data_IF_704612804122
#
_entry.id   IF_704612804122
#
_cell.length_a   1.000
_cell.length_b   1.000
_cell.length_c   1.000
_cell.angle_alpha   90.00
_cell.angle_beta   90.00
_cell.angle_gamma   90.00
#
_symmetry.space_group_name_H-M   'P 1'
#
loop_
_entity.id
_entity.type
_entity.pdbx_description
1 polymer ?
#
# COMPACT_ATOMS: atom_id res chain seq x y z
N UNK A 1 -13.27 13.16 -31.31
CA UNK A 1 -13.94 13.76 -32.34
C UNK A 1 -15.11 14.41 -31.37
N UNK A 2 -15.92 15.74 -31.64
CA UNK A 2 -16.96 16.48 -31.16
C UNK A 2 -17.31 17.69 -32.15
N UNK A 3 -18.74 17.85 -32.08
CA UNK A 3 -19.27 19.01 -32.73
C UNK A 3 -19.24 20.38 -32.07
N UNK A 4 -19.51 21.45 -32.74
CA UNK A 4 -18.97 22.89 -32.45
C UNK A 4 -20.52 23.23 -33.32
N UNK A 5 -21.84 23.81 -32.77
CA UNK A 5 -22.22 24.20 -33.32
C UNK A 5 -22.33 25.81 -34.35
N UNK A 6 -22.89 25.74 -35.51
CA UNK A 6 -22.67 27.61 -35.89
C UNK A 6 -23.18 28.27 -35.26
N UNK A 7 -24.81 28.31 -35.21
CA UNK A 7 -25.69 29.72 -34.96
C UNK A 7 -26.52 29.62 -33.27
N UNK A 8 -27.02 28.25 -33.47
CA UNK A 8 -27.58 28.31 -31.93
C UNK A 8 -26.89 26.61 -31.24
N UNK A 9 -27.10 26.74 -29.97
CA UNK A 9 -26.17 25.52 -29.34
C UNK A 9 -27.20 24.67 -29.30
N UNK A 10 -28.50 24.21 -30.33
CA UNK A 10 -29.19 23.61 -30.29
C UNK A 10 -29.31 22.45 -31.62
N UNK A 11 -29.39 21.17 -30.64
CA UNK A 11 -28.67 20.16 -31.63
C UNK A 11 -29.07 19.63 -32.87
N UNK A 12 -30.25 20.47 -33.52
CA UNK A 12 -30.93 20.96 -34.69
C UNK A 12 -30.19 21.90 -35.27
N UNK A 13 -29.24 22.48 -34.43
CA UNK A 13 -28.28 23.72 -35.50
C UNK A 13 -27.56 23.16 -36.39
N UNK A 14 -26.70 23.46 -37.57
CA UNK A 14 -25.56 23.21 -38.45
C UNK A 14 -24.73 23.15 -37.65
N UNK A 15 -23.88 21.66 -37.36
CA UNK A 15 -22.90 21.25 -36.59
C UNK A 15 -21.60 21.28 -37.27
N UNK A 16 -20.79 21.22 -36.89
CA UNK A 16 -19.53 21.92 -37.26
C UNK A 16 -18.18 20.65 -36.98
N UNK A 17 -17.61 19.78 -37.47
CA UNK A 17 -16.84 18.59 -37.27
C UNK A 17 -16.20 19.18 -36.64
N UNK A 18 -15.18 18.83 -35.14
CA UNK A 18 -13.86 19.09 -34.99
C UNK A 18 -13.60 18.08 -34.01
N UNK A 19 -12.46 17.76 -34.64
CA UNK A 19 -11.42 16.47 -34.04
C UNK A 19 -9.92 16.96 -33.91
N UNK A 20 -9.33 15.50 -33.30
CA UNK A 20 -7.49 15.66 -33.15
C UNK A 20 -6.78 14.48 -33.93
N UNK A 21 -6.00 14.52 -34.20
CA UNK A 21 -5.39 13.68 -34.75
C UNK A 21 -3.86 13.33 -33.96
N UNK A 22 -3.58 11.92 -34.32
CA UNK A 22 -2.50 11.62 -33.23
C UNK A 22 -1.44 12.35 -33.59
N UNK A 23 -0.81 13.30 -34.71
CA UNK A 23 0.30 13.95 -34.91
C UNK A 23 -0.40 15.41 -34.06
N UNK A 24 -0.86 15.20 -33.27
CA UNK A 24 -1.07 16.68 -32.38
C UNK A 24 -2.09 17.83 -33.38
N UNK A 25 -2.49 17.71 -34.32
CA UNK A 25 -3.03 18.64 -34.65
C UNK A 25 -4.63 18.74 -34.48
N UNK A 26 -5.44 19.50 -34.38
CA UNK A 26 -7.08 20.64 -34.42
C UNK A 26 -7.23 20.77 -35.44
N UNK A 27 -7.90 19.77 -36.28
CA UNK A 27 -8.94 20.28 -37.30
C UNK A 27 -10.24 20.87 -37.02
N UNK A 28 -11.32 21.88 -37.63
CA UNK A 28 -12.14 21.82 -37.51
C UNK A 28 -12.53 21.46 -39.12
N UNK A 29 -14.00 21.82 -39.65
CA UNK A 29 -14.21 20.99 -40.85
C UNK A 29 -15.75 22.34 -41.05
N UNK A 30 -15.68 22.72 -42.59
CA UNK A 30 -16.99 23.35 -42.97
C UNK A 30 -18.23 22.29 -42.94
N UNK A 31 -19.28 22.70 -42.62
CA UNK A 31 -20.44 21.96 -42.77
C UNK A 31 -20.73 21.33 -43.85
N UNK A 32 -20.03 20.95 -45.37
CA UNK A 32 -20.11 20.39 -45.94
C UNK A 32 -19.34 19.03 -46.04
N UNK A 33 -18.17 19.40 -44.66
CA UNK A 33 -17.30 18.17 -44.41
C UNK A 33 -16.18 17.47 -45.30
N UNK A 34 -15.78 18.30 -46.56
CA UNK A 34 -15.06 18.22 -47.15
C UNK A 34 -14.18 19.17 -46.82
N UNK A 35 -13.77 20.47 -46.91
CA UNK A 35 -13.11 21.75 -46.60
C UNK A 35 -12.84 22.19 -44.90
N UNK A 36 -11.49 22.21 -44.94
CA UNK A 36 -11.06 22.43 -43.53
C UNK A 36 -11.12 23.97 -43.29
N UNK A 37 -12.08 24.66 -41.79
CA UNK A 37 -11.96 25.32 -41.90
C UNK A 37 -10.92 25.95 -41.35
N UNK A 38 -10.31 25.48 -40.17
CA UNK A 38 -8.81 25.88 -39.68
C UNK A 38 -7.81 24.51 -39.16
N UNK A 39 -7.08 24.75 -38.69
CA UNK A 39 -6.11 23.85 -38.46
C UNK A 39 -4.76 24.69 -37.43
N UNK A 40 -4.95 24.03 -36.39
CA UNK A 40 -4.39 23.98 -35.49
C UNK A 40 -2.87 23.27 -34.33
N UNK A 41 -2.19 23.55 -34.20
CA UNK A 41 -0.88 22.88 -33.99
C UNK A 41 -0.62 23.11 -32.62
N UNK A 42 -1.24 21.54 -31.65
CA UNK A 42 -1.43 21.49 -30.56
C UNK A 42 -0.09 20.82 -29.99
N UNK A 43 0.55 21.71 -28.54
CA UNK A 43 1.70 20.40 -27.92
C UNK A 43 1.84 19.37 -27.86
N UNK A 44 0.66 18.88 -27.51
CA UNK A 44 0.37 17.10 -27.67
C UNK A 44 -0.59 16.71 -28.01
N UNK A 45 -0.74 15.44 -28.01
CA UNK A 45 -1.86 15.06 -28.68
C UNK A 45 -2.81 15.19 -27.64
N UNK A 46 -4.27 15.23 -28.49
CA UNK A 46 -5.30 15.51 -27.76
C UNK A 46 -6.35 13.89 -27.48
N UNK A 47 -6.64 13.62 -26.15
CA UNK A 47 -7.41 12.46 -26.22
C UNK A 47 -9.01 13.13 -26.00
N UNK A 48 -9.34 13.73 -25.22
CA UNK A 48 -10.88 13.95 -24.98
C UNK A 48 -11.33 15.78 -25.34
N UNK A 49 -12.35 15.84 -26.27
CA UNK A 49 -12.45 17.27 -26.40
C UNK A 49 -14.29 17.49 -25.97
N UNK A 50 -14.19 19.21 -25.59
CA UNK A 50 -15.42 18.90 -25.30
C UNK A 50 -15.37 21.03 -25.85
N UNK A 51 -16.53 20.71 -26.47
CA UNK A 51 -17.02 22.29 -27.38
C UNK A 51 -17.80 23.03 -26.04
N UNK A 52 -18.06 24.13 -26.35
CA UNK A 52 -18.63 25.12 -25.45
C UNK A 52 -18.77 26.46 -26.05
N UNK A 53 -20.11 27.04 -26.47
CA UNK A 53 -20.79 28.28 -27.09
C UNK A 53 -20.73 27.81 -28.44
N UNK A 54 -20.91 28.85 -29.51
CA UNK A 54 -21.30 28.89 -30.87
C UNK A 54 -20.20 29.38 -31.71
N UNK A 55 -19.97 29.00 -32.77
CA UNK A 55 -19.12 29.37 -33.87
C UNK A 55 -19.12 31.10 -34.27
N UNK A 56 -20.47 31.27 -34.62
CA UNK A 56 -20.88 32.91 -35.15
C UNK A 56 -20.38 33.59 -33.99
N UNK A 57 -20.64 33.33 -32.15
CA UNK A 57 -20.36 33.92 -31.34
C UNK A 57 -19.36 33.91 -31.01
N UNK A 58 -18.74 33.58 -29.49
CA UNK A 58 -17.64 33.06 -28.86
C UNK A 58 -17.58 31.07 -28.70
N UNK A 59 -16.59 30.77 -29.49
CA UNK A 59 -16.90 29.30 -28.79
C UNK A 59 -15.28 29.40 -28.06
N UNK A 60 -15.16 27.87 -27.40
CA UNK A 60 -14.41 27.84 -26.65
C UNK A 60 -14.07 25.80 -26.90
N UNK A 61 -12.50 25.36 -27.20
CA UNK A 61 -12.50 24.15 -27.24
C UNK A 61 -11.73 23.48 -25.97
N UNK A 62 -11.72 22.70 -25.03
CA UNK A 62 -11.53 22.01 -24.22
C UNK A 62 -10.86 21.23 -24.52
N UNK A 63 -9.55 20.68 -24.72
CA UNK A 63 -8.86 19.60 -24.65
C UNK A 63 -7.80 19.26 -23.50
N UNK A 64 -7.98 17.56 -23.45
CA UNK A 64 -7.28 16.27 -22.38
C UNK A 64 -6.08 16.18 -23.96
N UNK A 65 -5.18 16.78 -23.17
CA UNK A 65 -3.88 15.57 -23.77
C UNK A 65 -3.24 14.49 -23.42
N UNK A 66 -2.57 13.82 -23.83
CA UNK A 66 -1.46 12.62 -23.52
C UNK A 66 -0.69 12.94 -22.45
N UNK A 67 -0.02 14.62 -22.34
CA UNK A 67 0.74 14.75 -21.75
C UNK A 67 0.40 15.72 -20.31
N UNK A 68 -0.89 15.15 -19.32
CA UNK A 68 -1.59 15.48 -18.24
C UNK A 68 -2.31 16.78 -18.75
N UNK A 69 -2.42 17.62 -19.71
CA UNK A 69 -2.60 19.18 -19.64
C UNK A 69 -3.94 19.20 -20.11
N UNK A 70 -4.11 20.17 -19.75
CA UNK A 70 -5.38 20.39 -20.34
C UNK A 70 -5.52 21.65 -20.91
N UNK A 71 -5.67 22.13 -22.44
CA UNK A 71 -5.49 22.72 -23.44
C UNK A 71 -6.59 23.76 -23.76
N UNK A 72 -6.78 24.66 -23.54
CA UNK A 72 -7.95 25.67 -23.94
C UNK A 72 -7.83 26.98 -25.23
N UNK A 73 -8.82 26.50 -25.79
CA UNK A 73 -8.97 27.32 -27.08
C UNK A 73 -10.24 28.32 -27.21
N UNK A 74 -9.90 29.75 -27.69
CA UNK A 74 -10.43 30.86 -27.78
C UNK A 74 -10.60 31.34 -28.79
N UNK A 75 -12.01 31.23 -29.66
CA UNK A 75 -12.23 31.54 -31.26
C UNK A 75 -11.05 31.45 -31.39
N UNK A 76 -10.52 29.73 -31.99
CA UNK A 76 -9.13 29.54 -32.89
C UNK A 76 -7.98 29.97 -32.80
N UNK A 77 -8.05 30.32 -31.61
CA UNK A 77 -6.84 30.62 -30.83
C UNK A 77 -6.47 29.94 -29.48
N UNK A 78 -5.08 29.51 -29.96
CA UNK A 78 -4.74 28.59 -27.89
C UNK A 78 -4.42 29.86 -27.44
N UNK A 79 -5.26 28.98 -25.85
CA UNK A 79 -4.62 30.28 -24.87
C UNK A 79 -3.39 29.86 -24.16
N UNK A 80 -2.71 30.80 -23.66
CA UNK A 80 -1.91 31.26 -22.61
C UNK A 80 -2.10 30.22 -21.70
N UNK A 81 -3.11 30.04 -20.75
CA UNK A 81 -3.43 29.78 -19.23
C UNK A 81 -3.46 27.81 -19.94
N UNK A 82 -2.95 27.28 -19.29
CA UNK A 82 -2.51 26.17 -19.50
C UNK A 82 -3.03 24.91 -17.97
N UNK A 83 -4.31 23.86 -18.06
CA UNK A 83 -4.49 23.64 -16.67
C UNK A 83 -3.65 22.45 -16.68
N UNK A 84 -3.61 22.30 -15.64
CA UNK A 84 -2.13 21.29 -14.75
C UNK A 84 -2.89 20.76 -13.84
N UNK A 85 -3.65 19.43 -14.15
CA UNK A 85 -4.20 18.60 -13.16
C UNK A 85 -3.09 17.75 -12.44
N UNK A 86 -3.10 17.17 -11.01
CA UNK A 86 -2.31 16.53 -10.19
C UNK A 86 -1.63 15.00 -10.68
N UNK A 87 -2.57 14.74 -11.39
CA UNK A 87 -2.33 13.28 -12.19
C UNK A 87 -2.79 13.56 -13.60
N UNK A 88 -2.84 11.99 -14.61
CA UNK A 88 -3.24 12.03 -15.60
C UNK A 88 -4.94 12.28 -15.47
N UNK A 89 -5.30 12.90 -16.38
CA UNK A 89 -7.11 13.50 -16.66
C UNK A 89 -7.48 11.52 -17.87
N UNK A 90 -8.71 11.38 -16.18
CA UNK A 90 -9.20 10.38 -17.46
C UNK A 90 -10.34 10.56 -18.33
N UNK A 91 -10.90 11.42 -17.61
CA UNK A 91 -12.34 12.24 -18.26
C UNK A 91 -12.44 13.43 -17.52
N UNK A 92 -12.68 14.74 -18.84
CA UNK A 92 -13.42 15.76 -18.56
C UNK A 92 -14.72 16.02 -18.94
N UNK A 93 -15.20 16.68 -18.03
CA UNK A 93 -16.38 17.25 -18.55
C UNK A 93 -16.74 18.63 -18.06
N UNK A 94 -17.74 19.48 -18.23
CA UNK A 94 -17.94 21.02 -18.37
C UNK A 94 -19.19 21.02 -17.15
N UNK A 95 -19.02 21.64 -16.35
CA UNK A 95 -19.90 22.04 -15.30
C UNK A 95 -19.87 23.67 -15.14
N UNK A 96 -20.78 24.42 -15.50
CA UNK A 96 -21.28 25.58 -15.57
C UNK A 96 -19.88 26.36 -16.46
N UNK A 97 -19.04 27.05 -15.73
CA UNK A 97 -18.03 28.31 -15.92
C UNK A 97 -17.06 27.20 -15.67
N UNK A 98 -16.74 25.97 -14.66
CA UNK A 98 -15.86 25.06 -14.49
C UNK A 98 -15.55 24.09 -15.50
N UNK A 99 -14.39 23.54 -15.11
CA UNK A 99 -14.27 21.97 -15.66
C UNK A 99 -13.87 21.04 -14.92
N UNK A 100 -14.45 20.13 -14.91
CA UNK A 100 -14.19 19.09 -13.88
C UNK A 100 -13.26 17.72 -14.71
N UNK A 101 -12.65 17.77 -14.13
CA UNK A 101 -11.35 16.71 -14.32
C UNK A 101 -11.09 15.31 -13.27
N UNK A 102 -11.72 14.32 -14.05
CA UNK A 102 -11.27 13.37 -13.47
C UNK A 102 -9.78 12.82 -13.17
N UNK A 103 -9.08 12.60 -12.33
CA UNK A 103 -7.43 12.27 -12.52
C UNK A 103 -7.90 10.39 -12.17
N UNK A 104 -6.63 10.17 -12.58
CA UNK A 104 -5.91 8.69 -12.01
C UNK A 104 -6.02 8.71 -10.70
N UNK A 105 -5.51 9.52 -9.68
CA UNK A 105 -5.58 9.76 -8.56
C UNK A 105 -7.24 9.24 -7.60
N UNK A 106 -8.07 8.81 -8.57
CA UNK A 106 -9.30 9.18 -7.29
C UNK A 106 -9.52 10.35 -7.23
N UNK A 107 -9.19 11.52 -7.87
CA UNK A 107 -9.72 12.69 -7.70
C UNK A 107 -10.74 13.45 -8.63
N UNK A 108 -11.44 14.51 -8.06
CA UNK A 108 -12.22 15.31 -8.99
C UNK A 108 -12.37 16.49 -8.56
N UNK A 109 -11.49 17.19 -9.50
CA UNK A 109 -10.90 18.83 -9.54
C UNK A 109 -11.69 19.68 -10.40
N UNK A 110 -12.31 20.66 -9.93
CA UNK A 110 -13.32 21.58 -10.74
C UNK A 110 -12.03 22.62 -10.76
N UNK A 111 -11.42 23.37 -12.50
CA UNK A 111 -10.45 24.10 -12.54
C UNK A 111 -11.33 25.07 -13.30
N UNK A 112 -10.94 26.43 -13.17
CA UNK A 112 -11.28 27.76 -13.76
C UNK A 112 -10.65 27.42 -15.02
N UNK A 113 -11.42 27.80 -16.15
CA UNK A 113 -10.58 28.28 -17.75
C UNK A 113 -9.61 28.84 -17.63
N UNK A 114 -9.35 29.66 -16.58
CA UNK A 114 -7.83 30.38 -16.49
C UNK A 114 -6.59 29.35 -15.67
N UNK A 115 -6.80 27.89 -15.06
CA UNK A 115 -6.45 26.95 -14.39
C UNK A 115 -6.16 26.91 -12.86
N UNK A 116 -6.97 27.74 -12.38
CA UNK A 116 -6.85 28.06 -11.28
C UNK A 116 -7.58 26.39 -10.50
N UNK A 117 -7.38 25.97 -9.70
CA UNK A 117 -8.34 24.80 -9.18
C UNK A 117 -9.44 25.70 -7.98
N UNK A 118 -10.61 25.16 -7.81
CA UNK A 118 -11.32 25.57 -6.80
C UNK A 118 -12.35 24.43 -5.63
N UNK A 119 -12.14 23.57 -6.37
CA UNK A 119 -12.61 22.39 -5.85
C UNK A 119 -11.77 20.86 -5.89
N UNK A 120 -11.40 20.30 -4.47
CA UNK A 120 -11.09 18.93 -4.63
C UNK A 120 -11.72 18.30 -4.14
N UNK A 121 -12.70 16.95 -4.69
CA UNK A 121 -13.24 16.04 -4.37
C UNK A 121 -12.19 14.74 -4.38
N UNK A 122 -11.93 14.08 -3.43
CA UNK A 122 -11.09 12.82 -3.51
C UNK A 122 -12.39 11.79 -3.34
N UNK A 123 -12.37 10.87 -4.06
CA UNK A 123 -13.21 9.98 -4.34
C UNK A 123 -12.55 8.15 -3.77
N UNK A 124 -13.04 7.72 -3.30
CA UNK A 124 -12.88 6.11 -3.18
C UNK A 124 -12.53 5.21 -4.01
N UNK A 125 -13.01 5.19 -5.10
CA UNK A 125 -12.67 4.40 -6.27
C UNK A 125 -12.50 4.81 -7.26
N UNK A 126 -11.60 3.88 -8.35
CA UNK A 126 -11.33 4.52 -9.93
C UNK A 126 -12.85 5.18 -10.56
N UNK A 127 -12.29 6.11 -11.09
CA UNK A 127 -13.58 6.81 -12.16
C UNK A 127 -13.38 6.26 -13.51
N UNK A 128 -14.86 5.61 -14.36
CA UNK A 128 -14.22 5.25 -15.59
C UNK A 128 -14.93 6.26 -16.86
N UNK A 129 -15.72 6.77 -16.46
CA UNK A 129 -16.57 7.62 -16.97
C UNK A 129 -17.23 8.61 -16.20
N UNK A 130 -17.27 10.47 -17.02
CA UNK A 130 -17.82 11.37 -16.59
C UNK A 130 -18.32 12.15 -17.46
N UNK A 131 -19.80 12.44 -17.22
CA UNK A 131 -20.70 13.55 -17.97
C UNK A 131 -21.24 14.24 -17.69
N UNK A 132 -22.22 15.43 -18.02
CA UNK A 132 -22.98 16.39 -17.28
C UNK A 132 -24.21 16.59 -17.44
N UNK A 133 -24.79 16.59 -16.84
CA UNK A 133 -26.66 16.46 -16.51
C UNK A 133 -26.91 17.76 -17.21
N UNK A 134 -27.20 18.59 -18.46
CA UNK A 134 -26.92 20.08 -19.12
C UNK A 134 -29.09 20.03 -18.84
N UNK A 135 -29.30 21.36 -18.55
CA UNK A 135 -30.89 21.57 -18.87
C UNK A 135 -31.19 22.27 -20.13
N UNK A 136 -31.30 21.87 -21.39
CA UNK A 136 -31.55 22.38 -22.47
C UNK A 136 -32.13 23.75 -22.43
N UNK A 137 -33.51 24.30 -21.83
CA UNK A 137 -33.80 25.64 -21.75
C UNK A 137 -33.06 26.17 -21.20
N UNK A 138 -31.96 26.25 -19.91
CA UNK A 138 -30.88 27.16 -19.62
C UNK A 138 -29.74 26.86 -19.42
N UNK A 139 -29.57 26.11 -20.49
CA UNK A 139 -28.61 25.88 -20.80
C UNK A 139 -27.09 25.16 -19.84
N UNK A 140 -27.78 25.28 -18.18
CA UNK A 140 -27.41 25.34 -17.19
C UNK A 140 -26.45 23.68 -17.12
N UNK A 141 -25.67 23.32 -16.61
CA UNK A 141 -25.41 22.17 -15.98
C UNK A 141 -26.02 22.66 -14.25
N UNK A 142 -26.77 21.07 -14.29
CA UNK A 142 -27.57 20.81 -13.35
C UNK A 142 -26.68 19.92 -12.10
N UNK A 143 -26.42 19.20 -12.84
CA UNK A 143 -25.14 17.78 -12.30
C UNK A 143 -24.08 17.33 -13.16
N UNK A 144 -23.11 17.13 -12.21
CA UNK A 144 -21.60 16.06 -12.73
C UNK A 144 -22.34 14.40 -12.52
N UNK A 145 -22.64 13.86 -13.67
CA UNK A 145 -22.29 12.28 -13.56
C UNK A 145 -21.32 11.75 -13.07
N UNK A 146 -21.06 10.56 -12.35
CA UNK A 146 -19.50 10.23 -12.67
C UNK A 146 -20.17 8.40 -12.27
N UNK A 147 -19.31 7.71 -12.96
CA UNK A 147 -18.92 6.07 -12.66
C UNK A 147 -17.89 6.28 -12.57
N UNK A 148 -18.15 4.50 -11.52
CA UNK A 148 -16.49 3.98 -11.04
C UNK A 148 -17.04 2.69 -11.44
N UNK A 149 -15.61 2.48 -11.04
CA UNK A 149 -15.14 0.83 -11.08
C UNK A 149 -15.57 -0.43 -10.80
N UNK A 150 -16.21 0.15 -9.54
CA UNK A 150 -16.62 -0.74 -8.56
C UNK A 150 -18.32 -1.02 -8.90
N UNK A 151 -18.66 -0.46 -10.05
CA UNK A 151 -20.00 -0.61 -10.46
C UNK A 151 -20.69 0.71 -9.48
N UNK A 152 -20.18 1.48 -8.96
CA UNK A 152 -21.04 2.12 -8.04
C UNK A 152 -20.98 3.88 -9.19
N UNK A 153 -22.59 4.57 -9.00
CA UNK A 153 -22.64 5.85 -10.56
C UNK A 153 -23.03 7.15 -8.86
N UNK A 154 -22.27 8.03 -9.27
CA UNK A 154 -22.40 9.34 -8.30
C UNK A 154 -23.07 10.03 -8.84
N UNK A 155 -24.28 11.15 -8.48
CA UNK A 155 -24.13 12.14 -9.00
C UNK A 155 -24.38 13.55 -7.95
N UNK A 156 -23.18 14.04 -8.70
CA UNK A 156 -22.46 15.57 -7.88
C UNK A 156 -23.35 16.70 -8.19
N UNK A 157 -23.78 17.63 -6.90
CA UNK A 157 -24.15 18.63 -7.39
C UNK A 157 -23.23 20.01 -6.36
N UNK A 158 -22.14 20.16 -7.50
CA UNK A 158 -20.97 20.93 -6.67
C UNK A 158 -20.43 20.01 -6.20
N UNK A 159 -19.76 20.46 -4.58
CA UNK A 159 -18.84 19.41 -4.08
C UNK A 159 -19.72 18.54 -3.47
N UNK A 160 -21.35 18.52 -3.41
CA UNK A 160 -22.22 17.48 -2.36
C UNK A 160 -22.32 16.21 -3.76
N UNK A 161 -22.41 14.97 -2.99
CA UNK A 161 -22.78 13.46 -3.70
C UNK A 161 -24.63 14.12 -3.21
N UNK A 162 -25.27 13.71 -4.13
CA UNK A 162 -26.92 14.16 -4.28
C UNK A 162 -27.62 12.36 -4.03
N UNK A 163 -26.95 11.76 -5.39
CA UNK A 163 -27.66 10.37 -5.24
C UNK A 163 -26.08 9.15 -5.38
N UNK A 164 -26.33 8.62 -5.40
CA UNK A 164 -25.92 6.88 -5.24
C UNK A 164 -26.36 6.48 -5.83
N UNK A 165 -26.03 5.52 -7.07
CA UNK A 165 -26.91 3.95 -7.34
C UNK A 165 -25.88 3.17 -7.69
N UNK A 166 -26.24 1.92 -7.37
CA UNK A 166 -25.24 0.82 -7.86
C UNK A 166 -25.51 0.47 -9.42
N UNK A 167 -24.90 0.06 -10.03
CA UNK A 167 -24.72 -0.59 -11.44
C UNK A 167 -24.52 -2.30 -11.42
N UNK A 168 -24.91 -3.04 -12.31
CA UNK A 168 -24.40 -4.97 -12.27
C UNK A 168 -22.82 -5.34 -12.40
N UNK A 169 -22.01 -3.63 -13.17
CA UNK A 169 -20.92 -3.68 -12.96
C UNK A 169 -20.09 -2.60 -13.61
N UNK A 170 -19.07 -2.21 -14.02
CA UNK A 170 -18.30 -1.24 -14.61
C UNK A 170 -18.93 -0.55 -15.44
N UNK A 171 -18.96 0.63 -15.79
CA UNK A 171 -19.15 1.10 -17.41
C UNK A 171 -18.23 1.64 -17.76
N UNK A 172 -18.49 1.42 -19.38
CA UNK A 172 -17.67 1.42 -20.40
C UNK A 172 -17.85 2.76 -21.20
N UNK A 173 -19.34 2.90 -21.12
CA UNK A 173 -19.82 4.67 -21.72
C UNK A 173 -20.68 4.94 -21.13
N UNK A 174 -20.83 5.79 -20.88
CA UNK A 174 -21.83 7.13 -20.58
C UNK A 174 -22.34 8.06 -21.27
N UNK A 175 -23.63 8.42 -21.22
CA UNK A 175 -24.07 9.67 -21.87
C UNK A 175 -25.50 10.22 -21.57
N UNK A 176 -25.32 11.57 -21.12
CA UNK A 176 -26.40 12.54 -20.70
C UNK A 176 -26.79 12.95 -22.10
N UNK A 177 -28.53 12.68 -22.19
CA UNK A 177 -28.88 13.84 -23.07
C UNK A 177 -30.74 13.33 -23.38
N UNK A 178 -31.00 14.02 -23.94
CA UNK A 178 -32.69 13.32 -24.52
C UNK A 178 -32.56 11.80 -25.12
N UNK A 179 -33.46 11.09 -24.83
CA UNK A 179 -33.32 10.07 -25.58
C UNK A 179 -34.95 9.88 -25.22
N UNK A 180 -35.70 9.37 -26.80
CA UNK A 180 -37.48 9.90 -27.35
C UNK A 180 -38.14 10.89 -27.11
N UNK A 181 -38.77 10.49 -25.82
CA UNK A 181 -39.80 12.06 -25.23
C UNK A 181 -39.06 12.96 -24.10
N UNK A 182 -38.00 12.12 -23.43
CA UNK A 182 -37.40 12.41 -22.20
C UNK A 182 -36.46 13.18 -22.49
N UNK A 183 -35.91 14.87 -22.00
CA UNK A 183 -35.09 15.23 -22.20
C UNK A 183 -33.93 15.20 -21.62
N UNK A 184 -33.86 14.31 -20.31
CA UNK A 184 -32.89 14.32 -19.50
C UNK A 184 -32.59 12.93 -19.16
N UNK A 185 -32.55 12.07 -20.05
CA UNK A 185 -31.99 10.47 -19.82
C UNK A 185 -30.31 10.06 -19.68
N UNK A 186 -30.24 9.10 -18.98
CA UNK A 186 -28.81 8.56 -18.62
C UNK A 186 -28.71 7.06 -19.05
N UNK A 187 -27.80 7.46 -20.51
CA UNK A 187 -27.80 6.01 -20.87
C UNK A 187 -26.41 5.83 -20.41
N UNK A 188 -26.05 4.30 -20.79
CA UNK A 188 -25.59 3.33 -19.75
C UNK A 188 -24.80 2.26 -20.65
N UNK A 189 -23.37 1.84 -20.78
CA UNK A 189 -23.38 0.61 -21.46
C UNK A 189 -22.25 0.02 -21.06
N UNK A 190 -22.54 -0.72 -20.11
CA UNK A 190 -21.79 -1.84 -19.42
C UNK A 190 -20.97 -2.45 -19.90
N UNK A 191 -19.69 -3.03 -18.97
CA UNK A 191 -18.84 -4.41 -19.87
C UNK A 191 -18.91 -4.98 -20.28
N UNK A 192 -19.99 -5.74 -19.53
CA UNK A 192 -20.71 -7.29 -19.66
C UNK A 192 -21.37 -7.00 -21.44
N UNK A 193 -22.05 -5.39 -22.41
CA UNK A 193 -22.61 -5.89 -23.31
C UNK A 193 -23.90 -5.02 -23.17
N UNK A 194 -24.42 -5.10 -21.28
CA UNK A 194 -26.10 -4.75 -21.09
C UNK A 194 -26.03 -3.14 -21.26
N UNK A 195 -27.12 -2.69 -21.77
CA UNK A 195 -27.57 -1.42 -22.01
C UNK A 195 -28.63 -1.13 -21.09
N UNK A 196 -28.45 0.04 -20.19
CA UNK A 196 -29.15 0.59 -18.98
C UNK A 196 -29.40 1.96 -19.73
N UNK A 197 -30.85 2.43 -19.89
CA UNK A 197 -31.46 3.27 -19.83
C UNK A 197 -32.20 4.13 -18.69
N UNK A 198 -31.88 5.01 -18.07
CA UNK A 198 -32.39 6.03 -16.75
C UNK A 198 -32.70 7.02 -16.86
N UNK A 199 -34.30 7.11 -16.83
CA UNK A 199 -34.64 8.42 -17.08
C UNK A 199 -34.56 9.47 -15.87
N UNK A 200 -34.19 10.36 -15.62
CA UNK A 200 -34.63 11.55 -14.53
C UNK A 200 -35.94 11.63 -14.55
N UNK A 201 -36.63 11.54 -13.70
CA UNK A 201 -38.00 12.16 -12.94
C UNK A 201 -38.12 13.49 -13.20
N UNK A 202 -39.40 14.22 -13.72
CA UNK A 202 -39.27 15.52 -14.21
C UNK A 202 -39.39 16.43 -12.64
N UNK A 203 -39.62 16.08 -11.65
CA UNK A 203 -39.76 16.41 -10.09
C UNK A 203 -38.15 16.51 -9.82
N UNK A 204 -37.20 16.20 -9.90
CA UNK A 204 -35.88 16.67 -9.88
C UNK A 204 -35.46 17.62 -9.63
N UNK A 205 -35.04 17.92 -8.72
CA UNK A 205 -34.28 19.38 -8.30
C UNK A 205 -33.05 19.16 -7.67
N UNK A 206 -32.10 19.45 -8.74
CA UNK A 206 -30.51 19.77 -8.09
C UNK A 206 -30.16 21.01 -7.30
N UNK A 207 -30.81 21.03 -6.12
CA UNK A 207 -30.05 22.12 -5.38
C UNK A 207 -29.00 21.87 -4.70
N UNK A 208 -28.17 23.15 -4.54
CA UNK A 208 -26.50 23.04 -3.49
C UNK A 208 -27.30 23.09 -2.21
N UNK A 209 -27.09 22.09 -1.25
CA UNK A 209 -27.16 21.70 -0.01
C UNK A 209 -26.10 22.86 0.40
N UNK A 210 -26.26 23.48 0.60
CA UNK A 210 -24.89 25.00 1.55
C UNK A 210 -25.28 24.76 2.92
N UNK A 211 -26.28 23.56 3.23
CA UNK A 211 -26.80 23.76 4.67
C UNK A 211 -25.69 22.32 5.74
N UNK A 212 -25.48 22.18 4.63
CA UNK A 212 -24.59 20.66 4.96
C UNK A 212 -22.30 21.00 5.24
N UNK A 213 -22.64 22.44 4.58
CA UNK A 213 -20.92 23.06 5.18
C UNK A 213 -20.97 23.58 6.59
N UNK A 214 -22.16 23.93 7.02
CA UNK A 214 -22.29 24.87 8.36
C UNK A 214 -22.07 23.74 9.63
N UNK A 215 -22.52 22.57 9.50
CA UNK A 215 -22.17 21.49 11.14
C UNK A 215 -20.99 20.79 11.15
N UNK A 216 -20.58 21.03 12.33
CA UNK A 216 -19.51 20.37 12.45
C UNK A 216 -19.60 18.98 12.37
N UNK A 217 -18.37 18.18 11.81
CA UNK A 217 -18.35 16.60 11.50
C UNK A 217 -19.53 15.74 13.27
N UNK A 218 -20.42 14.54 12.17
CA UNK A 218 -21.21 14.41 13.62
C UNK A 218 -20.28 13.49 14.19
N UNK A 219 -18.94 13.08 13.61
CA UNK A 219 -17.82 12.48 14.38
C UNK A 219 -17.44 12.48 15.64
N UNK A 220 -17.42 14.19 15.90
CA UNK A 220 -17.20 14.66 17.04
C UNK A 220 -17.95 14.81 18.18
N UNK A 221 -19.30 14.32 17.69
CA UNK A 221 -20.07 13.93 18.72
C UNK A 221 -19.33 13.13 19.49
N UNK A 222 -19.51 12.25 18.91
CA UNK A 222 -18.84 10.66 19.70
C UNK A 222 -18.14 10.71 20.70
N UNK A 223 -18.66 10.57 22.28
CA UNK A 223 -17.01 10.88 23.33
C UNK A 223 -16.32 9.44 23.26
N UNK A 224 -14.93 9.89 23.16
CA UNK A 224 -14.00 8.73 23.24
C UNK A 224 -14.46 7.47 24.43
N UNK A 225 -14.52 6.46 24.21
CA UNK A 225 -14.73 5.23 24.66
C UNK A 225 -13.16 4.94 25.51
N UNK A 226 -13.15 5.66 26.77
CA UNK A 226 -12.09 6.15 27.84
C UNK A 226 -12.61 4.10 28.96
N UNK A 227 -11.95 2.99 28.61
CA UNK A 227 -11.84 2.42 30.20
C UNK A 227 -12.01 2.90 31.26
N UNK A 228 -12.64 1.85 32.10
CA UNK A 228 -12.85 2.49 33.50
C UNK A 228 -12.05 2.32 34.16
N UNK A 229 -11.65 2.62 34.98
CA UNK A 229 -10.85 2.23 36.01
C UNK A 229 -10.94 1.08 37.25
N UNK A 230 -10.33 -0.13 37.66
CA UNK A 230 -10.69 -1.20 38.45
C UNK A 230 -10.51 -1.02 39.80
N UNK A 231 -11.39 -1.36 40.24
CA UNK A 231 -11.29 -1.11 41.77
C UNK A 231 -9.77 -2.33 42.42
N UNK A 232 -9.17 -2.98 41.60
CA UNK A 232 -7.94 -3.47 41.41
C UNK A 232 -6.98 -2.60 41.36
N UNK A 233 -6.82 -1.71 40.42
CA UNK A 233 -5.73 -0.94 39.97
C UNK A 233 -5.99 0.07 41.18
N UNK A 234 -7.18 0.26 41.49
CA UNK A 234 -6.98 1.65 43.36
C UNK A 234 -6.62 0.61 43.91
N UNK A 235 -7.03 -0.69 44.37
CA UNK A 235 -5.88 -0.67 45.54
C UNK A 235 -4.55 -1.19 45.24
N UNK A 236 -4.10 -1.43 44.13
CA UNK A 236 -2.73 -1.60 43.87
C UNK A 236 -2.14 -0.49 43.75
N UNK A 237 -2.45 1.07 43.21
CA UNK A 237 -2.46 2.31 43.80
C UNK A 237 -1.89 2.51 44.70
N UNK A 238 -2.72 2.29 46.54
CA UNK A 238 -2.73 2.46 47.54
C UNK A 238 -1.83 1.69 47.82
N UNK A 239 -1.54 0.44 47.56
CA UNK A 239 -0.52 -0.36 48.20
C UNK A 239 0.87 0.26 47.64
N UNK A 240 1.23 0.42 46.18
CA UNK A 240 2.15 1.35 46.02
C UNK A 240 2.82 2.98 46.85
N UNK A 241 1.56 3.65 46.96
CA UNK A 241 1.89 4.69 47.69
C UNK A 241 2.18 4.35 48.95
N UNK A 242 1.94 3.19 49.87
CA UNK A 242 2.37 2.91 51.30
C UNK A 242 3.99 2.46 51.09
N UNK A 243 3.89 1.43 49.93
CA UNK A 243 5.11 0.63 50.11
C UNK A 243 6.01 0.82 49.41
N UNK A 244 6.09 1.48 47.97
CA UNK A 244 6.88 2.03 46.80
C UNK A 244 8.09 2.09 47.15
N UNK A 245 8.95 2.36 48.33
CA UNK A 245 10.29 2.62 48.77
C UNK A 245 11.08 0.60 48.92
N UNK A 246 10.00 -0.05 49.27
CA UNK A 246 10.71 -1.09 49.38
C UNK A 246 10.24 -2.30 48.33
N UNK A 247 9.38 -1.61 47.24
CA UNK A 247 9.24 -2.51 45.80
C UNK A 247 10.28 -2.42 45.02
N UNK A 248 10.53 -0.96 45.22
CA UNK A 248 11.49 -0.38 44.29
C UNK A 248 13.06 -1.01 44.56
N UNK A 249 13.15 -1.14 46.01
CA UNK A 249 14.48 -1.53 46.55
C UNK A 249 14.76 -3.54 45.92
N UNK A 250 13.85 -4.19 46.39
CA UNK A 250 13.47 -5.48 46.04
C UNK A 250 13.74 -5.50 44.64
N UNK A 251 12.85 -4.81 43.57
CA UNK A 251 12.67 -4.58 42.14
C UNK A 251 14.86 -4.31 41.44
N UNK A 252 15.36 -4.14 42.33
CA UNK A 252 16.96 -3.66 41.94
C UNK A 252 17.80 -4.36 42.24
N UNK A 253 17.22 -5.39 43.56
CA UNK A 253 18.14 -6.53 43.85
C UNK A 253 17.85 -7.78 42.78
N UNK A 254 16.56 -8.07 42.20
CA UNK A 254 15.94 -9.01 41.63
C UNK A 254 16.66 -8.60 40.34
N UNK A 255 16.66 -7.32 39.84
CA UNK A 255 17.01 -6.98 38.35
C UNK A 255 18.54 -6.54 38.00
N UNK A 256 19.26 -7.13 39.19
CA UNK A 256 20.81 -7.41 39.54
C UNK A 256 20.70 -8.87 39.11
N UNK A 257 19.94 -9.52 39.98
CA UNK A 257 20.20 -10.90 39.92
C UNK A 257 20.20 -11.27 39.07
N UNK A 258 19.28 -11.04 38.20
CA UNK A 258 18.44 -11.19 36.88
C UNK A 258 19.78 -11.20 35.56
N UNK A 259 20.22 -9.89 35.95
CA UNK A 259 21.60 -9.16 34.96
C UNK A 259 22.28 -10.41 35.27
N UNK A 260 22.59 -10.72 36.46
CA UNK A 260 23.80 -12.13 36.64
C UNK A 260 23.21 -13.16 35.98
N UNK A 261 22.45 -13.53 36.07
CA UNK A 261 22.04 -15.25 35.93
C UNK A 261 21.75 -14.88 34.45
N UNK A 262 21.93 -13.77 33.87
CA UNK A 262 21.38 -13.66 32.36
C UNK A 262 23.10 -13.87 31.28
N UNK A 263 23.70 -13.51 32.54
CA UNK A 263 25.37 -12.64 32.02
C UNK A 263 26.09 -14.48 32.11
N UNK A 264 25.43 -14.84 32.86
CA UNK A 264 26.07 -16.68 33.26
C UNK A 264 25.80 -17.49 32.40
N UNK A 265 24.31 -17.39 31.96
CA UNK A 265 23.87 -18.30 31.11
C UNK A 265 24.06 -17.95 29.56
N UNK A 266 24.46 -16.57 29.43
CA UNK A 266 24.72 -15.97 27.93
C UNK A 266 26.51 -16.49 28.22
N UNK A 267 27.28 -16.24 29.56
CA UNK A 267 28.87 -16.63 29.29
C UNK A 267 28.75 -18.14 29.08
N UNK A 268 27.98 -19.20 29.34
CA UNK A 268 28.45 -21.15 29.02
C UNK A 268 27.79 -20.71 27.80
N UNK A 269 27.42 -19.99 27.04
CA UNK A 269 26.47 -20.54 25.79
C UNK A 269 27.45 -19.65 24.68
N UNK A 270 28.59 -18.89 25.13
CA UNK A 270 29.51 -18.49 24.51
C UNK A 270 30.36 -19.46 24.55
N UNK A 271 30.69 -19.76 25.41
CA UNK A 271 31.59 -20.88 25.43
C UNK A 271 31.81 -22.33 25.55
N UNK A 272 30.61 -22.81 25.35
CA UNK A 272 30.15 -23.53 24.76
C UNK A 272 29.86 -23.33 22.85
N UNK A 273 29.87 -22.77 22.99
CA UNK A 273 29.73 -22.31 21.42
C UNK A 273 28.62 -22.88 20.64
N UNK A 274 27.10 -22.38 21.77
CA UNK A 274 25.83 -22.75 21.46
C UNK A 274 24.79 -21.92 20.69
N UNK A 275 23.98 -22.63 19.39
CA UNK A 275 23.02 -21.54 18.56
C UNK A 275 22.31 -20.88 19.21
N UNK A 276 22.59 -19.35 18.40
CA UNK A 276 21.57 -18.53 18.44
C UNK A 276 20.23 -18.78 17.77
N UNK A 277 19.16 -19.33 18.13
CA UNK A 277 18.15 -19.58 17.08
C UNK A 277 17.45 -18.01 16.59
N UNK A 278 17.78 -17.59 15.46
CA UNK A 278 17.61 -15.92 15.06
C UNK A 278 15.66 -16.54 14.71
N UNK A 279 14.77 -16.93 15.27
CA UNK A 279 13.58 -16.84 14.41
C UNK A 279 13.07 -15.54 15.14
N UNK A 280 13.52 -15.16 13.90
CA UNK A 280 12.34 -13.62 13.33
C UNK A 280 10.98 -14.55 12.78
N UNK A 281 9.96 -14.99 13.95
CA UNK A 281 8.96 -15.03 14.13
C UNK A 281 8.00 -13.69 13.44
N UNK A 282 7.88 -12.99 12.24
CA UNK A 282 6.75 -12.03 12.33
C UNK A 282 5.12 -12.11 13.22
N UNK A 283 5.56 -11.94 14.27
CA UNK A 283 3.73 -11.98 15.26
C UNK A 283 3.87 -10.86 15.06
N UNK A 284 2.17 -10.67 14.42
CA UNK A 284 1.42 -9.38 14.19
C UNK A 284 1.47 -8.40 15.27
N UNK A 285 2.18 -7.52 14.99
CA UNK A 285 1.94 -5.86 15.74
C UNK A 285 0.43 -5.37 15.37
N UNK A 286 -0.09 -5.86 16.62
CA UNK A 286 -1.10 -5.43 17.15
C UNK A 286 -0.87 -4.35 17.73
N UNK A 287 -1.17 -3.05 17.26
CA UNK A 287 -1.28 -1.92 18.45
C UNK A 287 -0.40 -1.60 19.65
N UNK A 288 0.51 -1.01 19.22
CA UNK A 288 0.79 0.11 20.45
C UNK A 288 0.19 1.49 20.57
N UNK A 289 -0.07 1.79 22.33
CA UNK A 289 -0.85 2.77 22.49
C UNK A 289 0.00 4.07 22.50
N UNK A 290 -0.19 4.87 21.97
CA UNK A 290 0.48 6.17 21.83
C UNK A 290 1.15 6.66 23.07
N UNK A 291 2.35 7.29 22.99
CA UNK A 291 3.66 7.67 23.63
C UNK A 291 2.85 9.10 24.45
N UNK A 292 2.87 8.99 25.66
CA UNK A 292 2.15 10.11 26.42
C UNK A 292 3.95 10.88 26.58
N UNK A 293 3.66 11.83 26.01
CA UNK A 293 5.03 13.14 26.19
C UNK A 293 4.32 13.25 27.42
N UNK A 294 5.18 13.29 28.58
CA UNK A 294 5.54 13.75 30.14
C UNK A 294 6.18 15.32 29.72
N UNK A 295 5.17 16.65 30.94
CA UNK A 295 5.81 17.42 31.08
C UNK A 295 7.56 17.55 31.59
N UNK A 296 7.96 18.89 31.06
CA UNK A 296 9.30 19.44 31.42
C UNK A 296 9.32 19.31 33.41
N UNK A 297 10.17 19.11 34.09
CA UNK A 297 10.44 19.37 35.11
C UNK A 297 11.19 20.08 35.47
N UNK A 298 10.97 21.05 35.89
CA UNK A 298 11.68 22.08 36.18
C UNK A 298 13.88 21.73 36.95
N UNK A 299 14.92 22.30 36.21
CA UNK A 299 16.16 22.70 36.40
C UNK A 299 16.74 22.70 37.67
N UNK A 300 17.19 21.77 38.65
CA UNK A 300 18.20 21.76 39.51
C UNK A 300 19.11 21.43 39.07
N UNK A 301 20.66 21.85 39.02
CA UNK A 301 21.99 21.90 38.65
C UNK A 301 22.16 20.88 39.66
N UNK A 302 23.00 19.71 39.01
CA UNK A 302 23.27 19.27 40.06
C UNK A 302 25.24 18.39 39.35
N UNK A 303 25.78 19.07 39.64
CA UNK A 303 27.34 19.05 39.09
C UNK A 303 27.63 17.44 39.29
N UNK A 304 27.80 16.58 38.07
CA UNK A 304 28.61 15.09 37.66
C UNK A 304 29.83 15.25 38.26
N UNK A 305 30.06 14.38 39.47
CA UNK A 305 31.52 14.08 39.78
C UNK A 305 32.08 13.02 38.31
N UNK A 306 33.11 13.68 37.52
CA UNK A 306 34.34 13.09 36.31
C UNK A 306 34.73 11.87 37.17
N UNK A 307 34.66 11.02 36.21
CA UNK A 307 35.72 9.45 35.90
C UNK A 307 34.90 8.06 36.23
N UNK A 308 33.92 7.66 35.36
CA UNK A 308 33.86 5.96 34.90
C UNK A 308 33.73 5.85 33.49
N UNK A 309 34.82 5.59 32.71
CA UNK A 309 34.67 5.27 31.12
C UNK A 309 33.79 3.94 31.43
N UNK A 310 32.59 4.05 31.77
CA UNK A 310 31.45 2.92 30.91
C UNK A 310 31.87 2.52 29.86
N UNK A 311 32.39 2.01 29.01
CA UNK A 311 32.08 1.56 27.55
C UNK A 311 30.78 0.69 27.61
N UNK A 312 29.60 1.23 27.10
CA UNK A 312 28.34 0.50 26.93
C UNK A 312 28.38 -0.04 25.78
N UNK A 313 29.23 -1.39 25.79
CA UNK A 313 29.61 -2.12 24.85
C UNK A 313 27.83 -2.66 24.82
N UNK A 314 27.35 -2.21 23.47
CA UNK A 314 26.03 -2.60 22.85
C UNK A 314 25.77 -4.04 22.68
N UNK A 315 25.43 -4.97 23.82
CA UNK A 315 25.94 -6.34 23.41
C UNK A 315 25.13 -6.90 21.83
N UNK A 316 23.99 -6.38 21.58
CA UNK A 316 23.96 -6.41 20.03
C UNK A 316 24.76 -6.41 18.90
N UNK A 317 25.97 -5.58 19.09
CA UNK A 317 26.99 -5.00 17.86
C UNK A 317 27.93 -5.98 18.32
N UNK A 318 28.09 -6.61 20.00
CA UNK A 318 29.06 -7.67 20.07
C UNK A 318 28.37 -9.30 19.47
N UNK A 319 27.10 -9.26 19.14
CA UNK A 319 26.69 -10.56 19.37
C UNK A 319 26.42 -10.47 17.34
N UNK A 320 26.52 -9.35 16.67
CA UNK A 320 26.66 -9.67 15.31
C UNK A 320 28.14 -9.73 14.51
N UNK A 321 28.99 -9.81 15.08
CA UNK A 321 30.49 -10.34 15.11
C UNK A 321 30.54 -11.76 15.18
N UNK A 322 29.66 -12.85 15.90
CA UNK A 322 29.97 -14.17 16.59
C UNK A 322 29.73 -15.06 15.55
N UNK A 323 28.19 -15.30 14.59
CA UNK A 323 27.57 -15.76 13.88
C UNK A 323 27.79 -15.07 12.11
N UNK A 324 28.45 -15.09 11.85
CA UNK A 324 28.58 -14.93 9.97
C UNK A 324 27.40 -15.55 9.10
N UNK A 325 27.12 -16.96 9.53
CA UNK A 325 25.72 -17.26 8.49
C UNK A 325 24.91 -18.19 9.87
N UNK A 326 23.82 -16.96 9.48
CA UNK A 326 22.67 -17.62 9.90
C UNK A 326 21.84 -19.10 9.43
N UNK A 327 21.63 -19.86 10.40
CA UNK A 327 21.20 -21.38 9.64
C UNK A 327 19.97 -21.70 10.81
N UNK A 328 19.19 -21.69 9.72
CA UNK A 328 17.68 -22.80 9.97
C UNK A 328 17.73 -23.94 9.65
N UNK A 329 16.91 -24.66 10.28
CA UNK A 329 16.54 -25.95 10.16
C UNK A 329 15.04 -26.89 10.19
N UNK A 330 14.36 -27.14 9.57
CA UNK A 330 12.52 -27.57 9.15
C UNK A 330 13.51 -29.20 9.34
N UNK A 331 12.98 -30.01 9.25
CA UNK A 331 12.51 -31.30 9.61
C UNK A 331 11.11 -31.76 9.03
N UNK A 332 10.98 -32.47 7.19
CA UNK A 332 10.16 -32.90 7.00
C UNK A 332 10.37 -34.31 7.20
N UNK A 333 9.25 -34.94 7.26
CA UNK A 333 9.03 -36.66 7.46
C UNK A 333 8.56 -37.45 8.87
N UNK A 334 7.66 -38.16 8.50
CA UNK A 334 7.39 -38.89 9.92
C UNK A 334 7.78 -40.22 10.12
N UNK A 335 9.04 -40.31 9.71
CA UNK A 335 10.24 -41.57 9.54
C UNK A 335 9.84 -42.79 8.57
N UNK A 336 10.91 -43.94 8.28
CA UNK A 336 12.04 -43.72 9.20
C UNK A 336 13.06 -43.03 8.26
N UNK A 337 12.83 -42.02 7.22
CA UNK A 337 13.91 -41.39 6.86
C UNK A 337 12.95 -39.76 6.37
N UNK A 338 13.92 -39.40 7.18
CA UNK A 338 13.92 -37.43 7.19
C UNK A 338 14.33 -36.62 6.53
N UNK A 339 13.58 -35.62 6.02
CA UNK A 339 14.68 -34.93 5.20
C UNK A 339 14.31 -33.53 5.71
N UNK A 340 15.74 -33.71 6.36
CA UNK A 340 16.36 -32.18 6.85
C UNK A 340 16.38 -30.69 5.95
N UNK A 341 15.89 -29.43 5.46
CA UNK A 341 15.53 -28.62 5.00
C UNK A 341 16.54 -27.67 5.80
N UNK A 342 17.57 -27.44 5.08
CA UNK A 342 18.31 -25.99 6.03
C UNK A 342 18.46 -24.52 5.04
N UNK A 343 18.10 -23.70 5.12
CA UNK A 343 17.82 -22.38 5.28
C UNK A 343 19.06 -21.50 5.39
N UNK A 344 20.08 -21.65 4.86
CA UNK A 344 21.28 -20.46 4.91
C UNK A 344 21.47 -19.53 4.38
N UNK A 345 21.92 -18.05 5.32
CA UNK A 345 21.60 -17.02 4.94
C UNK A 345 22.87 -15.76 5.30
N UNK A 346 23.62 -15.27 4.71
CA UNK A 346 25.13 -14.72 5.32
C UNK A 346 24.41 -13.99 5.69
N UNK A 347 24.84 -13.25 6.93
CA UNK A 347 24.54 -11.87 7.74
C UNK A 347 25.68 -10.84 7.52
N UNK A 348 27.01 -11.28 6.96
CA UNK A 348 27.91 -10.12 6.68
C UNK A 348 28.06 -9.64 6.05
N UNK A 349 28.96 -8.43 5.40
CA UNK A 349 28.73 -7.80 4.29
C UNK A 349 29.82 -8.30 3.43
N UNK A 350 30.57 -9.29 3.65
CA UNK A 350 31.30 -9.38 2.48
C UNK A 350 30.85 -11.37 2.10
N UNK A 351 31.17 -11.37 1.20
CA UNK A 351 30.66 -12.47 0.10
C UNK A 351 31.17 -14.08 1.40
N UNK A 352 31.31 -15.03 1.66
CA UNK A 352 32.16 -15.73 2.44
C UNK A 352 32.31 -17.28 1.71
N UNK A 353 33.77 -17.44 0.91
CA UNK A 353 34.24 -18.78 0.44
C UNK A 353 34.89 -19.82 1.41
N UNK A 354 34.79 -21.24 0.88
CA UNK A 354 35.59 -22.12 1.42
C UNK A 354 34.61 -22.67 2.66
N UNK A 355 33.23 -22.46 3.10
CA UNK A 355 32.41 -23.08 3.69
C UNK A 355 31.73 -24.21 3.64
N UNK A 356 31.65 -25.02 4.66
CA UNK A 356 30.99 -26.51 4.82
C UNK A 356 30.78 -26.57 5.38
N UNK A 357 29.78 -27.33 5.97
CA UNK A 357 28.78 -27.82 7.11
C UNK A 357 28.98 -29.31 7.33
N UNK A 358 29.18 -29.36 8.92
CA UNK A 358 29.31 -30.37 9.78
C UNK A 358 28.40 -31.15 10.38
N UNK A 359 27.91 -32.04 10.00
CA UNK A 359 26.96 -32.74 11.24
C UNK A 359 27.26 -33.73 11.62
N UNK A 360 26.55 -33.44 13.09
CA UNK A 360 27.03 -34.38 14.15
C UNK A 360 25.90 -35.12 14.74
N UNK A 361 25.87 -36.23 14.93
CA UNK A 361 24.82 -37.22 15.31
C UNK A 361 25.36 -38.30 15.50
N UNK A 362 24.79 -39.00 16.11
CA UNK A 362 24.55 -40.09 17.09
C UNK A 362 24.31 -41.71 16.19
N UNK A 363 25.55 -41.94 15.91
CA UNK A 363 26.09 -42.82 14.51
C UNK A 363 25.20 -44.07 15.04
N UNK A 364 25.17 -44.64 16.09
CA UNK A 364 24.22 -45.50 16.67
C UNK A 364 22.65 -45.55 15.71
N UNK A 365 22.09 -44.29 16.32
CA UNK A 365 20.72 -44.29 16.08
C UNK A 365 20.40 -43.62 14.53
N UNK A 366 21.25 -42.82 14.22
CA UNK A 366 20.63 -42.20 13.01
C UNK A 366 22.17 -42.57 11.98
N UNK A 367 21.86 -42.65 10.75
CA UNK A 367 22.74 -42.90 9.43
C UNK A 367 22.02 -41.39 8.25
N UNK A 368 22.95 -40.71 7.78
CA UNK A 368 23.34 -40.08 6.97
C UNK A 368 24.02 -40.07 5.84
N UNK A 369 23.73 -40.09 4.64
CA UNK A 369 24.71 -39.94 3.77
C UNK A 369 25.75 -38.94 3.59
N UNK A 370 25.75 -38.09 3.98
CA UNK A 370 26.79 -36.92 3.34
C UNK A 370 27.19 -36.27 4.94
N UNK A 371 27.92 -36.21 5.61
CA UNK A 371 28.50 -35.91 7.10
C UNK A 371 29.09 -34.61 6.99
N UNK A 372 29.70 -34.40 5.73
CA UNK A 372 30.22 -33.12 5.77
C UNK A 372 29.65 -33.07 4.39
N UNK A 373 29.53 -31.55 3.68
CA UNK A 373 28.70 -30.65 2.67
C UNK A 373 29.16 -29.28 2.60
N UNK A 374 29.92 -29.54 1.52
CA UNK A 374 30.48 -27.83 0.91
C UNK A 374 29.46 -26.79 0.41
N UNK A 375 29.78 -25.82 0.60
CA UNK A 375 28.74 -24.82 0.08
C UNK A 375 29.29 -24.16 -0.92
N UNK A 376 28.70 -23.59 -1.75
CA UNK A 376 29.13 -22.26 -2.97
C UNK A 376 29.10 -21.19 -2.14
N UNK A 377 29.69 -20.68 -2.78
CA UNK A 377 29.81 -19.00 -2.86
C UNK A 377 28.90 -18.51 -2.13
N UNK A 378 28.63 -18.01 -0.73
CA UNK A 378 27.48 -17.28 -0.16
C UNK A 378 27.56 -15.86 -0.48
N UNK A 379 26.35 -15.25 -1.00
CA UNK A 379 26.77 -13.49 -1.02
C UNK A 379 25.82 -13.13 -0.22
N UNK A 380 26.25 -11.97 0.46
CA UNK A 380 25.20 -11.40 0.88
C UNK A 380 23.98 -11.49 0.93
N UNK A 381 22.86 -11.59 2.66
CA UNK A 381 21.48 -11.78 2.43
C UNK A 381 20.95 -12.67 1.02
N UNK A 382 21.46 -13.67 0.53
CA UNK A 382 20.57 -14.35 -0.18
C UNK A 382 20.53 -15.88 0.68
N UNK A 383 19.69 -16.25 0.46
CA UNK A 383 18.81 -17.67 1.06
C UNK A 383 19.54 -18.44 0.08
N UNK A 384 20.47 -19.07 1.03
CA UNK A 384 20.47 -21.03 0.03
C UNK A 384 19.45 -22.00 0.94
N UNK A 385 18.98 -23.14 0.02
CA UNK A 385 18.51 -23.90 0.53
C UNK A 385 19.09 -25.14 0.47
N UNK A 386 19.36 -26.30 1.29
CA UNK A 386 20.29 -27.44 1.37
C UNK A 386 19.19 -28.32 1.95
N UNK A 387 19.03 -29.31 1.40
CA UNK A 387 18.25 -30.61 1.68
C UNK A 387 19.47 -32.01 2.33
N UNK A 388 19.05 -32.14 3.28
CA UNK A 388 19.64 -33.12 3.70
C UNK A 388 18.86 -34.11 4.25
N UNK A 389 19.20 -35.60 4.26
CA UNK A 389 18.46 -37.23 3.73
C UNK A 389 18.85 -37.78 5.33
N UNK A 390 18.20 -38.24 6.11
CA UNK A 390 18.32 -39.07 7.65
C UNK A 390 17.49 -40.46 7.34
N UNK A 391 18.37 -40.78 7.72
CA UNK A 391 17.74 -42.73 7.81
C UNK A 391 18.07 -43.35 9.11
N UNK A 392 16.71 -43.59 10.05
CA UNK A 392 17.12 -44.53 11.10
C UNK A 392 17.20 -45.58 10.93
N UNK A 393 18.28 -46.06 12.21
CA UNK A 393 18.91 -47.56 11.90
C UNK A 393 18.41 -48.37 12.70
N UNK A 394 17.15 -48.01 13.12
CA UNK A 394 16.26 -49.43 14.27
C UNK A 394 16.67 -48.54 15.55
N UNK A 395 15.75 -48.40 16.69
CA UNK A 395 15.85 -47.20 17.95
C UNK A 395 14.72 -46.58 18.16
N UNK A 396 14.45 -46.40 19.43
CA UNK A 396 13.20 -45.46 19.89
C UNK A 396 14.52 -44.37 19.51
N UNK A 397 13.69 -42.87 19.08
CA UNK A 397 14.40 -41.56 19.33
C UNK A 397 15.08 -41.23 20.56
N UNK A 398 15.49 -41.72 21.25
CA UNK A 398 16.59 -40.75 21.64
C UNK A 398 16.93 -39.63 22.04
N UNK A 399 16.27 -38.43 22.70
CA UNK A 399 15.97 -36.85 22.26
C UNK A 399 17.75 -36.42 22.76
N UNK A 400 18.44 -36.76 21.74
CA UNK A 400 19.68 -35.78 21.26
C UNK A 400 19.48 -35.19 19.99
N UNK A 401 18.74 -33.83 19.74
CA UNK A 401 18.77 -33.31 18.61
C UNK A 401 20.13 -33.34 17.70
N UNK A 402 20.14 -33.45 16.37
CA UNK A 402 21.50 -33.56 15.23
C UNK A 402 22.13 -31.87 15.18
N UNK A 403 23.22 -31.67 15.78
CA UNK A 403 23.69 -30.59 15.49
C UNK A 403 24.44 -30.30 14.79
N UNK A 404 24.41 -29.28 13.76
CA UNK A 404 24.62 -28.95 12.46
C UNK A 404 25.46 -27.66 12.68
N UNK A 405 26.81 -27.49 11.74
CA UNK A 405 27.72 -26.76 12.39
C UNK A 405 28.01 -26.35 10.91
N UNK A 406 28.02 -24.96 11.04
CA UNK A 406 29.53 -23.96 9.32
C UNK A 406 30.99 -23.68 9.76
N UNK A 407 31.52 -23.94 9.32
CA UNK A 407 32.83 -23.90 9.36
C UNK A 407 33.26 -23.40 8.18
N UNK A 408 34.03 -22.58 8.35
CA UNK A 408 35.09 -21.99 6.94
C UNK A 408 36.62 -22.61 7.09
N UNK A 409 37.61 -23.30 6.09
CA UNK A 409 38.73 -23.78 6.18
C UNK A 409 39.75 -22.52 6.91
N UNK A 410 39.62 -21.51 6.64
CA UNK A 410 40.49 -20.35 7.19
C UNK A 410 40.84 -20.42 8.78
N UNK A 411 40.04 -21.14 9.26
CA UNK A 411 39.60 -20.76 10.90
C UNK A 411 41.02 -21.78 11.56
N UNK A 412 41.72 -22.09 11.06
CA UNK A 412 42.80 -22.90 11.72
C UNK A 412 43.58 -21.79 12.31
N UNK A 413 43.91 -20.31 11.92
CA UNK A 413 44.18 -19.64 13.05
C UNK A 413 43.43 -18.64 13.81
N UNK A 414 42.49 -18.87 13.75
CA UNK A 414 41.20 -18.04 14.47
C UNK A 414 40.69 -18.78 15.77
N UNK A 415 41.26 -20.14 15.91
CA UNK A 415 41.28 -20.92 17.14
C UNK A 415 39.96 -21.69 16.80
N UNK A 416 39.77 -22.05 15.88
CA UNK A 416 38.31 -23.10 15.55
C UNK A 416 36.61 -22.65 15.80
N UNK A 417 36.12 -21.69 15.77
CA UNK A 417 34.99 -21.19 15.75
C UNK A 417 34.33 -21.27 14.73
N UNK A 418 32.74 -21.93 14.93
CA UNK A 418 31.98 -22.14 14.46
C UNK A 418 31.44 -20.78 13.44
N UNK A 419 31.21 -20.82 12.55
CA UNK A 419 30.43 -19.76 11.62
C UNK A 419 29.32 -19.42 12.09
N UNK A 420 28.24 -20.56 12.45
CA UNK A 420 26.77 -20.51 13.41
C UNK A 420 26.75 -21.86 13.25
N UNK A 421 25.42 -22.02 14.17
CA UNK A 421 24.93 -23.54 14.56
C UNK A 421 24.08 -23.54 14.71
N UNK A 422 22.93 -24.99 14.31
CA UNK A 422 21.58 -25.15 14.75
C UNK A 422 21.36 -26.14 15.25
N UNK A 423 20.99 -26.45 16.27
CA UNK A 423 20.78 -27.73 17.01
C UNK A 423 19.09 -28.26 16.39
N UNK A 424 18.91 -29.34 15.57
CA UNK A 424 17.33 -29.56 15.31
C UNK A 424 16.98 -30.77 15.80
N UNK A 425 15.77 -30.67 16.61
CA UNK A 425 15.17 -31.66 17.09
C UNK A 425 14.42 -32.46 16.13
N UNK A 426 15.00 -34.09 16.20
CA UNK A 426 14.04 -34.86 15.61
C UNK A 426 12.63 -35.57 15.55
N UNK A 427 11.34 -35.12 15.31
CA UNK A 427 9.98 -35.78 16.12
C UNK A 427 10.24 -36.79 15.36
N UNK A 428 9.51 -38.00 16.79
CA UNK A 428 9.20 -39.30 17.10
C UNK A 428 8.96 -40.21 15.86
N UNK A 429 9.63 -40.68 15.02
CA UNK A 429 9.07 -41.74 14.13
C UNK A 429 7.60 -42.76 14.39
N UNK A 430 6.95 -42.12 12.98
CA UNK A 430 6.11 -43.13 13.39
C UNK A 430 6.19 -44.59 12.38
N UNK A 431 6.88 -45.57 13.29
CA UNK A 431 7.20 -46.85 12.69
C UNK A 431 5.45 -47.79 12.64
N UNK A 432 5.34 -47.81 10.98
CA UNK A 432 3.78 -48.37 10.90
C UNK A 432 4.76 -50.38 11.11
N UNK A 433 4.20 -50.55 12.30
CA UNK A 433 4.43 -52.12 12.43
C UNK A 433 2.93 -52.94 11.70
N UNK A 434 3.41 -53.61 10.38
CA UNK A 434 2.53 -53.86 10.05
C UNK A 434 1.63 -53.83 8.32
N UNK A 435 2.59 -54.10 7.60
CA UNK A 435 2.09 -53.93 5.77
C UNK A 435 2.68 -54.75 5.46
N UNK A 436 2.96 -56.36 6.16
CA UNK A 436 3.54 -57.51 5.88
C UNK A 436 3.73 -59.04 6.52
N UNK A 437 2.69 -59.10 6.40
CA UNK A 437 2.23 -59.98 7.25
C UNK A 437 0.82 -61.07 5.58
#
# INVERSE_FOLDING_TARGET
MTTLYESTPDRSAVGMLTFCTEHGFLYMLKDNLADILFGIKLPSTGVQMITAGCYNQEYRIIISARDGKIYNLKNGKLSTSVIQPDSLPVAIARYNNNVAVATMNNTITYFNLKGKAQHLLPVTSPVTNMDTIVDDVTGIAKALVVSFADGHLRVYVGKFLQHECNLHGPTTAMFCGKYGREDSSLLIVLRDGSFQARLLHRSAQFSENKELEMKPPPEQDVPIQVPQLSSVFTLQRRREAKHGVDMYRTYQYDLVWLKLMTARAYWAMLHNGAAFANETTAAQAGEAPVAVTEPESVDVAREEPAGANNMEVNPLLAMLNYTAVRLTGTVQGMGPVFKIKLSLQNSTKTALQDVYLVIHYQREIYKVHKHIIYLPFLVPHINYHQDILLELREGEVKGEGILIVATAKDNASSGGKPLGLTLIDIPEAQVIEGLFQ
#
